data_IF_870321575322
#
_entry.id   IF_870321575322
#
_cell.length_a   1.000
_cell.length_b   1.000
_cell.length_c   1.000
_cell.angle_alpha   90.00
_cell.angle_beta   90.00
_cell.angle_gamma   90.00
#
_symmetry.space_group_name_H-M   'P 1'
#
loop_
_entity.id
_entity.type
_entity.pdbx_description
1 polymer ?
#
# COMPACT_ATOMS: atom_id res chain seq x y z
N UNK A 1 -2.55 -13.84 -11.26
CA UNK A 1 -1.58 -14.35 -10.11
C UNK A 1 -2.15 -13.80 -8.62
N UNK A 2 -2.52 -14.18 -7.61
CA UNK A 2 -3.36 -13.93 -6.30
C UNK A 2 -1.47 -12.55 -6.01
N UNK A 3 -2.05 -11.55 -5.41
CA UNK A 3 -1.33 -10.39 -5.07
C UNK A 3 -2.11 -10.12 -3.50
N UNK A 4 -0.61 -10.27 -2.96
CA UNK A 4 -1.13 -10.09 -1.36
C UNK A 4 -0.68 -8.73 -0.77
N UNK A 5 -1.35 -7.32 -1.05
CA UNK A 5 -0.86 -5.73 -0.89
C UNK A 5 -0.70 -5.94 0.64
N UNK A 6 -0.19 -5.12 1.35
CA UNK A 6 0.14 -5.09 2.81
C UNK A 6 0.58 -3.50 3.19
N UNK A 7 -0.24 -2.78 4.17
CA UNK A 7 -0.15 -1.75 4.48
C UNK A 7 1.35 -2.38 5.68
N UNK A 8 2.47 -1.37 5.81
CA UNK A 8 3.17 -1.02 6.43
C UNK A 8 2.78 -1.01 7.76
N UNK A 9 3.66 -1.54 8.88
CA UNK A 9 3.17 -1.27 10.21
C UNK A 9 3.52 0.05 10.96
N UNK A 10 2.89 0.68 12.26
CA UNK A 10 2.96 1.97 12.42
C UNK A 10 4.30 2.56 12.25
N UNK A 11 4.81 3.63 12.46
CA UNK A 11 5.49 4.41 12.17
C UNK A 11 5.82 5.32 12.96
N UNK A 12 6.93 6.24 13.18
CA UNK A 12 7.34 7.51 13.22
C UNK A 12 6.08 8.59 13.02
N UNK A 13 6.04 8.13 11.30
CA UNK A 13 5.37 9.34 10.59
C UNK A 13 3.58 9.67 11.17
N UNK A 14 3.07 8.15 11.66
CA UNK A 14 2.10 7.63 11.88
C UNK A 14 1.46 8.62 13.20
N UNK A 15 2.99 8.49 14.32
CA UNK A 15 2.38 8.73 15.39
C UNK A 15 2.38 10.81 15.45
N UNK A 16 3.47 10.93 14.57
CA UNK A 16 3.63 12.68 14.59
C UNK A 16 2.48 13.61 14.16
N UNK A 17 0.94 12.70 13.22
CA UNK A 17 0.10 13.37 13.46
C UNK A 17 0.24 14.15 12.30
N UNK A 18 1.38 14.15 11.05
CA UNK A 18 2.20 15.12 9.52
C UNK A 18 1.71 13.68 8.73
N UNK A 19 1.41 14.71 7.92
CA UNK A 19 1.42 13.80 6.57
C UNK A 19 2.84 13.82 5.97
N UNK A 20 3.38 12.30 5.52
CA UNK A 20 4.54 12.00 5.47
C UNK A 20 4.63 10.99 4.20
N UNK A 21 4.92 11.51 3.18
CA UNK A 21 5.11 10.57 1.41
C UNK A 21 6.24 10.49 1.37
N UNK A 22 7.26 11.29 1.73
CA UNK A 22 8.43 11.50 0.96
C UNK A 22 9.49 10.52 1.16
N UNK A 23 10.34 9.99 0.37
CA UNK A 23 11.60 9.10 0.85
C UNK A 23 12.81 9.49 1.26
N UNK A 24 12.97 8.93 1.82
CA UNK A 24 13.07 7.15 2.51
C UNK A 24 12.13 7.30 3.96
N UNK A 25 11.49 8.42 4.48
CA UNK A 25 10.53 8.07 5.09
C UNK A 25 10.65 7.77 6.75
N UNK A 26 10.27 8.01 8.42
CA UNK A 26 10.51 7.64 8.96
C UNK A 26 10.37 6.08 8.98
N UNK A 27 11.07 5.51 10.36
CA UNK A 27 11.09 4.66 10.87
C UNK A 27 10.04 3.77 11.31
N UNK A 28 9.98 2.57 11.82
CA UNK A 28 8.73 2.22 12.67
C UNK A 28 9.18 2.36 13.84
N UNK A 29 8.23 2.45 14.66
CA UNK A 29 7.72 2.51 16.48
C UNK A 29 8.09 1.22 16.81
N UNK A 30 8.53 0.79 18.34
CA UNK A 30 8.57 -0.21 18.90
C UNK A 30 7.33 -1.18 18.36
N UNK A 31 6.25 -0.28 18.55
CA UNK A 31 5.02 -1.26 18.39
C UNK A 31 4.66 -1.98 17.03
N UNK A 32 5.51 -0.66 15.79
CA UNK A 32 5.66 -1.44 14.60
C UNK A 32 6.27 -2.25 14.11
N UNK A 33 7.14 -2.83 15.40
CA UNK A 33 7.96 -3.34 14.83
C UNK A 33 7.15 -4.87 15.31
N UNK A 34 6.71 -4.93 16.40
CA UNK A 34 5.65 -6.15 16.93
C UNK A 34 4.60 -6.18 16.00
N UNK A 35 4.12 -5.78 15.64
CA UNK A 35 3.21 -5.84 14.39
C UNK A 35 3.71 -6.33 13.08
N UNK A 36 4.70 -6.09 13.28
CA UNK A 36 5.76 -6.71 11.95
C UNK A 36 5.73 -7.75 11.80
N UNK A 37 6.34 -8.17 13.30
CA UNK A 37 6.44 -9.75 14.05
C UNK A 37 5.40 -10.49 13.79
N UNK A 38 3.98 -10.14 14.34
CA UNK A 38 2.68 -10.40 14.41
C UNK A 38 2.34 -10.73 13.15
N UNK A 39 2.42 -10.18 12.11
CA UNK A 39 2.15 -10.12 10.56
C UNK A 39 2.96 -11.55 9.50
N UNK A 40 3.91 -11.49 10.39
CA UNK A 40 5.26 -13.03 9.70
C UNK A 40 4.27 -13.81 10.63
N UNK A 41 3.88 -13.66 11.53
CA UNK A 41 3.41 -15.15 12.45
C UNK A 41 2.02 -15.41 11.51
N UNK A 42 1.11 -14.48 11.18
CA UNK A 42 0.08 -14.66 10.65
C UNK A 42 -0.10 -14.89 9.26
N UNK A 43 1.37 -14.55 8.67
CA UNK A 43 0.62 -15.08 7.01
C UNK A 43 2.35 -16.30 7.14
N UNK A 44 2.64 -17.14 8.11
CA UNK A 44 3.24 -18.42 7.58
C UNK A 44 2.95 -19.54 6.95
N UNK A 45 1.31 -19.40 6.30
CA UNK A 45 1.04 -20.55 5.70
C UNK A 45 0.66 -19.92 4.32
N UNK A 46 1.06 -18.69 4.11
CA UNK A 46 0.69 -18.32 2.77
C UNK A 46 1.18 -18.51 1.86
N UNK A 47 2.72 -18.87 2.19
CA UNK A 47 3.24 -19.86 0.77
C UNK A 47 3.84 -18.39 -0.18
N UNK A 48 4.02 -17.51 0.21
CA UNK A 48 4.36 -16.75 -0.65
C UNK A 48 5.78 -16.60 -1.48
N UNK A 49 5.73 -16.24 -2.91
CA UNK A 49 7.03 -17.12 -3.65
C UNK A 49 7.74 -15.39 -4.32
N UNK A 50 7.36 -14.90 -3.85
CA UNK A 50 8.11 -13.43 -4.31
C UNK A 50 7.50 -12.26 -3.08
N UNK A 51 8.86 -11.66 -2.54
CA UNK A 51 8.40 -10.17 -2.02
C UNK A 51 9.27 -9.36 -1.95
N UNK A 52 8.36 -7.40 -1.90
CA UNK A 52 8.38 -6.66 -3.27
C UNK A 52 8.04 -5.74 -1.27
N UNK A 53 8.55 -4.50 -1.58
CA UNK A 53 8.71 -3.35 -0.47
C UNK A 53 8.75 -1.96 -1.38
N UNK A 54 7.99 -0.96 -1.20
CA UNK A 54 8.41 0.33 -1.76
C UNK A 54 9.72 0.58 -1.35
N UNK A 55 9.87 2.03 -1.77
CA UNK A 55 11.97 2.06 -1.41
C UNK A 55 11.31 3.21 -0.25
N UNK A 56 10.50 2.89 0.31
CA UNK A 56 10.70 3.39 2.12
C UNK A 56 10.75 2.68 3.12
N UNK A 57 11.48 3.28 3.98
CA UNK A 57 12.23 2.39 5.44
C UNK A 57 10.68 2.07 5.90
N UNK A 58 10.21 2.18 5.99
CA UNK A 58 9.06 1.64 7.28
C UNK A 58 7.89 0.35 6.44
N UNK A 59 8.17 0.44 5.21
CA UNK A 59 7.83 -0.97 4.18
C UNK A 59 8.72 -2.39 3.75
N UNK A 60 9.94 -1.80 4.12
CA UNK A 60 11.53 -2.21 4.34
C UNK A 60 11.04 -3.29 5.56
N UNK A 61 10.99 -2.88 6.77
CA UNK A 61 11.77 -3.18 7.87
C UNK A 61 9.54 -3.55 8.40
N UNK A 62 9.06 -3.34 7.70
CA UNK A 62 7.64 -4.37 7.91
C UNK A 62 7.87 -5.59 7.33
N UNK A 63 8.19 -5.84 6.03
CA UNK A 63 8.35 -6.71 5.13
C UNK A 63 10.00 -7.96 6.10
N UNK A 64 10.48 -7.07 6.78
CA UNK A 64 11.75 -7.68 7.10
C UNK A 64 11.34 -9.25 7.74
N UNK A 65 10.59 -9.14 8.95
CA UNK A 65 10.51 -10.46 9.42
C UNK A 65 9.78 -11.58 8.98
N UNK A 66 8.40 -11.23 7.79
CA UNK A 66 7.93 -12.35 6.89
C UNK A 66 8.76 -12.50 5.94
N UNK A 67 9.84 -11.70 5.30
CA UNK A 67 11.11 -11.81 4.34
C UNK A 67 11.94 -13.39 4.78
N UNK A 68 12.31 -13.22 6.11
CA UNK A 68 12.80 -13.93 6.89
C UNK A 68 12.55 -15.49 7.25
N UNK A 69 11.00 -15.76 8.00
CA UNK A 69 10.06 -16.54 7.99
C UNK A 69 10.18 -17.74 7.21
N UNK A 70 9.91 -16.94 5.66
CA UNK A 70 9.36 -17.50 4.53
C UNK A 70 11.24 -17.79 3.14
N UNK A 71 11.89 -17.71 4.08
CA UNK A 71 12.92 -17.17 2.94
C UNK A 71 13.27 -16.58 1.95
N UNK A 72 12.89 -15.65 2.15
CA UNK A 72 12.59 -15.03 0.58
C UNK A 72 13.75 -13.74 0.38
N UNK A 73 13.72 -13.07 -0.88
CA UNK A 73 15.04 -12.27 -1.31
C UNK A 73 13.73 -10.80 -0.85
N UNK A 74 13.63 -9.85 -0.37
CA UNK A 74 13.05 -8.80 -1.05
C UNK A 74 13.43 -7.88 -1.68
N UNK A 75 13.08 -7.53 -2.78
CA UNK A 75 12.76 -6.52 -3.92
C UNK A 75 12.09 -5.39 -3.68
N UNK A 76 12.90 -3.96 -3.79
CA UNK A 76 12.50 -3.28 -3.57
C UNK A 76 11.81 -2.42 -5.08
N UNK A 77 11.00 -2.02 -4.63
CA UNK A 77 10.30 -1.33 -6.18
C UNK A 77 9.21 -0.13 -5.95
N UNK A 78 9.90 0.94 -6.23
CA UNK A 78 9.53 2.51 -6.29
C UNK A 78 7.89 2.79 -6.24
N UNK A 79 7.58 2.29 -7.33
CA UNK A 79 6.10 1.72 -7.57
C UNK A 79 5.32 1.88 -6.72
N UNK A 80 5.49 1.65 -5.43
CA UNK A 80 4.26 0.87 -4.74
C UNK A 80 4.68 1.78 -3.30
N UNK A 81 5.09 2.98 -3.54
CA UNK A 81 4.93 4.14 -2.74
C UNK A 81 3.70 4.56 -2.61
N UNK A 82 3.51 5.24 -1.20
CA UNK A 82 2.78 6.16 -0.99
C UNK A 82 2.40 7.29 -2.19
N UNK A 83 1.48 7.65 -2.24
CA UNK A 83 0.72 8.46 -3.03
C UNK A 83 1.13 10.24 -2.53
N UNK A 84 2.07 10.83 -3.52
CA UNK A 84 2.98 12.16 -2.94
C UNK A 84 2.20 13.09 -2.39
N UNK A 85 2.62 13.84 -1.52
CA UNK A 85 1.60 14.84 -1.01
C UNK A 85 1.41 16.08 -1.44
N UNK A 86 2.58 16.30 -2.17
CA UNK A 86 2.71 17.72 -3.04
C UNK A 86 3.11 18.36 -1.82
N UNK A 87 2.19 19.78 -2.03
CA UNK A 87 2.06 20.51 -0.93
C UNK A 87 1.73 20.18 0.14
N UNK A 88 0.98 19.25 0.05
CA UNK A 88 0.42 18.99 1.57
C UNK A 88 1.41 18.27 2.84
N UNK A 89 2.81 17.85 2.30
CA UNK A 89 3.64 17.19 2.21
C UNK A 89 4.08 17.79 4.16
N UNK A 90 4.53 16.92 5.22
CA UNK A 90 4.98 17.40 6.52
C UNK A 90 3.71 18.75 6.99
N UNK A 91 2.60 18.50 6.83
CA UNK A 91 1.53 19.51 7.28
C UNK A 91 0.58 18.72 8.50
N UNK A 92 0.30 18.74 9.24
CA UNK A 92 -1.03 18.66 9.51
C UNK A 92 -1.66 17.83 9.01
N UNK A 93 -2.11 16.26 9.70
CA UNK A 93 -3.48 15.32 8.71
C UNK A 93 -4.47 16.34 9.23
N UNK A 94 -5.14 16.45 10.58
CA UNK A 94 -5.98 17.10 10.88
C UNK A 94 -6.99 18.64 9.69
N UNK A 95 -5.50 19.22 9.26
CA UNK A 95 -5.67 20.18 8.56
C UNK A 95 -5.87 19.90 6.90
N UNK A 96 -5.10 19.30 6.38
CA UNK A 96 -4.75 18.98 5.46
C UNK A 96 -5.15 17.65 4.63
N UNK A 97 -5.53 16.53 5.36
CA UNK A 97 -6.09 15.30 4.82
C UNK A 97 -7.13 15.52 3.59
N UNK A 98 -8.19 16.25 4.48
CA UNK A 98 -9.00 16.24 3.13
C UNK A 98 -9.03 17.20 1.97
N UNK A 99 -7.73 18.06 1.53
CA UNK A 99 -7.02 18.73 0.23
C UNK A 99 -6.31 17.64 -0.24
N UNK A 100 -5.47 16.84 0.84
CA UNK A 100 -4.89 15.82 0.14
C UNK A 100 -5.49 14.86 -0.64
N UNK A 101 -6.74 14.13 -0.17
CA UNK A 101 -7.47 13.12 -0.58
C UNK A 101 -8.66 13.83 -1.61
N UNK A 102 -9.10 14.95 -1.82
CA UNK A 102 -9.66 15.72 -2.92
C UNK A 102 -9.36 15.22 -4.30
N UNK A 103 -8.08 14.80 -5.03
CA UNK A 103 -7.90 14.22 -6.21
C UNK A 103 -8.32 12.37 -5.79
N UNK A 104 -7.69 12.07 -5.14
CA UNK A 104 -7.54 10.69 -5.11
C UNK A 104 -9.46 10.33 -4.96
N UNK A 105 -10.06 11.13 -4.29
CA UNK A 105 -11.37 10.78 -4.48
C UNK A 105 -12.11 10.97 -6.13
N UNK A 106 -11.71 11.80 -6.34
CA UNK A 106 -12.04 12.42 -7.98
C UNK A 106 -11.69 10.95 -8.92
N UNK A 107 -10.46 10.16 -8.42
CA UNK A 107 -10.06 9.27 -9.60
C UNK A 107 -11.15 8.35 -9.33
N UNK A 108 -11.66 7.89 -7.80
CA UNK A 108 -12.72 6.63 -8.15
C UNK A 108 -13.97 6.94 -8.95
N UNK A 109 -14.50 8.69 -9.17
CA UNK A 109 -15.41 8.70 -10.25
C UNK A 109 -15.18 9.02 -11.75
N UNK A 110 -13.75 8.68 -11.82
CA UNK A 110 -12.93 8.32 -13.32
C UNK A 110 -12.49 9.81 -13.60
N UNK A 111 -12.60 10.80 -13.02
CA UNK A 111 -11.44 12.39 -13.02
C UNK A 111 -10.05 11.71 -12.80
N UNK A 112 -9.49 11.17 -13.70
CA UNK A 112 -8.19 10.64 -13.30
C UNK A 112 -6.96 12.25 -13.79
N UNK A 113 -7.94 13.12 -14.24
CA UNK A 113 -6.85 13.98 -14.75
C UNK A 113 -6.75 14.98 -13.58
N UNK A 114 -7.93 14.82 -12.61
CA UNK A 114 -7.82 15.69 -11.30
C UNK A 114 -6.32 15.70 -10.21
N UNK A 115 -5.42 16.29 -10.19
CA UNK A 115 -3.95 16.47 -9.55
C UNK A 115 -4.18 16.95 -8.02
N UNK A 116 -3.33 16.42 -7.36
CA UNK A 116 -3.06 16.77 -5.98
C UNK A 116 -2.30 17.91 -6.26
N UNK A 117 -1.86 19.23 -5.64
CA UNK A 117 -1.14 20.28 -5.92
C UNK A 117 -0.20 20.26 -5.26
N UNK A 118 0.92 20.65 -6.63
CA UNK A 118 2.44 20.03 -6.56
C UNK A 118 3.13 18.99 -6.79
N UNK A 119 1.42 17.81 -6.73
CA UNK A 119 2.12 16.58 -7.27
C UNK A 119 1.84 15.91 -8.21
N UNK A 120 0.68 14.63 -8.40
CA UNK A 120 1.06 13.69 -9.39
C UNK A 120 -0.97 13.48 -9.52
N UNK A 121 -1.35 13.01 -11.07
CA UNK A 121 -2.64 12.94 -10.90
C UNK A 121 -3.04 11.42 -10.88
N UNK A 122 -4.21 11.32 -11.15
CA UNK A 122 -4.83 9.96 -11.26
C UNK A 122 -4.20 8.74 -12.14
N UNK A 123 -3.93 9.28 -13.47
CA UNK A 123 -3.13 8.56 -14.57
C UNK A 123 -1.77 8.47 -13.96
N UNK A 124 -1.22 9.27 -13.66
CA UNK A 124 0.65 9.02 -13.49
C UNK A 124 0.67 8.00 -12.09
N UNK A 125 -0.07 8.29 -10.91
CA UNK A 125 -0.47 7.27 -10.00
C UNK A 125 -0.67 5.70 -10.44
N UNK A 126 -1.86 5.47 -11.13
CA UNK A 126 -2.14 4.44 -11.99
C UNK A 126 -1.22 3.49 -12.48
N UNK A 127 -0.54 4.17 -13.50
CA UNK A 127 -0.05 3.61 -14.06
C UNK A 127 1.86 3.48 -13.98
N UNK A 128 2.22 3.96 -12.45
CA UNK A 128 3.10 3.85 -11.62
C UNK A 128 3.11 2.71 -11.18
N UNK A 129 1.98 1.93 -10.24
CA UNK A 129 1.56 0.83 -10.01
C UNK A 129 1.41 0.03 -11.11
N UNK A 130 0.66 -0.14 -12.21
CA UNK A 130 0.72 -0.69 -13.13
C UNK A 130 1.79 -1.21 -13.25
N UNK A 131 2.47 -0.23 -13.28
CA UNK A 131 4.19 -0.86 -14.25
C UNK A 131 4.73 -1.33 -13.34
N UNK A 132 4.71 -1.59 -11.52
CA UNK A 132 5.53 -2.26 -10.59
C UNK A 132 4.91 -4.11 -10.85
N UNK A 133 3.92 -3.73 -11.03
CA UNK A 133 2.90 -4.87 -10.99
C UNK A 133 3.37 -5.65 -12.09
N UNK A 134 2.72 -5.35 -13.43
CA UNK A 134 4.33 -6.25 -14.84
C UNK A 134 5.15 -6.09 -14.10
N UNK A 135 6.34 -5.29 -13.67
CA UNK A 135 7.85 -5.79 -13.21
C UNK A 135 7.64 -7.19 -12.63
N UNK A 136 6.62 -7.21 -11.03
CA UNK A 136 6.29 -8.48 -10.73
C UNK A 136 5.85 -9.74 -11.62
N UNK A 137 5.20 -9.37 -12.06
CA UNK A 137 4.72 -10.39 -13.61
C UNK A 137 5.82 -11.31 -14.34
N UNK A 138 6.42 -10.51 -14.65
CA UNK A 138 7.61 -10.69 -15.52
C UNK A 138 9.06 -11.09 -14.97
N UNK A 139 8.44 -11.32 -13.46
CA UNK A 139 9.32 -11.90 -12.45
C UNK A 139 9.44 -13.20 -12.41
N UNK A 140 8.13 -13.82 -12.78
CA UNK A 140 7.02 -15.29 -12.52
C UNK A 140 6.65 -15.40 -11.68
N UNK A 141 6.26 -14.20 -10.95
CA UNK A 141 5.52 -14.60 -9.31
C UNK A 141 3.94 -14.41 -9.34
N UNK A 142 3.50 -15.88 -9.01
CA UNK A 142 2.32 -16.49 -9.06
C UNK A 142 1.42 -15.93 -7.84
N UNK A 143 2.12 -15.68 -6.73
CA UNK A 143 1.52 -15.16 -5.36
C UNK A 143 2.58 -14.72 -4.31
N UNK A 144 2.83 -12.92 -4.95
CA UNK A 144 3.69 -12.25 -4.34
C UNK A 144 2.95 -11.69 -3.18
N UNK A 145 3.93 -10.90 -2.04
CA UNK A 145 3.28 -10.37 -1.19
C UNK A 145 4.38 -8.79 -1.21
N UNK A 146 3.40 -7.69 -1.13
CA UNK A 146 3.64 -6.50 -1.67
C UNK A 146 3.15 -5.53 -0.40
N UNK A 147 4.62 -5.48 0.14
CA UNK A 147 4.67 -4.31 1.54
C UNK A 147 4.55 -2.71 0.85
N UNK A 148 3.45 -1.82 0.79
CA UNK A 148 3.35 -1.03 0.62
C UNK A 148 2.35 0.28 1.55
N UNK A 149 1.49 1.19 1.00
CA UNK A 149 0.96 2.22 2.34
C UNK A 149 -0.56 1.78 2.03
N UNK A 150 -0.95 3.05 2.97
CA UNK A 150 -2.67 2.89 2.78
C UNK A 150 -3.13 3.23 1.92
N UNK A 151 -2.99 4.44 1.79
CA UNK A 151 -3.97 5.54 0.27
C UNK A 151 -3.45 4.81 -1.14
N UNK A 152 -2.41 4.18 -1.15
CA UNK A 152 -1.71 3.34 -2.37
C UNK A 152 -2.60 2.00 -2.63
N UNK A 153 -2.62 1.34 -1.65
CA UNK A 153 -3.81 0.45 -1.60
C UNK A 153 -4.91 0.54 -1.59
N UNK A 154 -5.37 1.07 -1.11
CA UNK A 154 -6.99 1.61 -0.55
C UNK A 154 -7.47 2.18 -2.15
N UNK A 155 -6.46 3.09 -3.11
CA UNK A 155 -7.10 3.80 -4.11
C UNK A 155 -6.70 3.04 -5.47
N UNK A 156 -5.37 2.53 -5.73
CA UNK A 156 -5.47 1.55 -7.18
C UNK A 156 -6.45 0.27 -6.41
N UNK A 157 -6.50 -0.30 -5.38
CA UNK A 157 -7.63 -1.85 -5.51
C UNK A 157 -9.17 -1.18 -5.68
N UNK A 158 -9.44 0.29 -5.43
CA UNK A 158 -10.85 0.67 -5.99
C UNK A 158 -10.79 1.27 -6.93
N UNK A 159 -9.58 1.79 -7.59
CA UNK A 159 -9.77 1.72 -9.32
C UNK A 159 -9.82 0.67 -10.07
N UNK A 160 -9.17 -0.46 -9.81
CA UNK A 160 -8.65 -1.33 -10.58
C UNK A 160 -9.60 -2.61 -10.37
N UNK A 161 -10.29 -2.61 -9.43
CA UNK A 161 -11.19 -4.30 -9.48
C UNK A 161 -12.55 -4.18 -9.43
N UNK A 162 -13.09 -5.31 -10.01
CA UNK A 162 -14.23 -5.10 -11.10
C UNK A 162 -15.74 -5.32 -9.74
N UNK A 163 -14.83 -6.11 -8.41
CA UNK A 163 -15.76 -5.65 -7.66
C UNK A 163 -15.65 -4.79 -6.40
N UNK A 164 -14.73 -3.92 -6.87
CA UNK A 164 -14.59 -2.49 -5.80
C UNK A 164 -16.35 -2.02 -4.82
N UNK A 165 -15.64 -1.71 -3.45
CA UNK A 165 -16.76 -1.14 -2.70
C UNK A 165 -15.96 0.04 -2.01
N UNK A 166 -16.47 1.13 -3.28
CA UNK A 166 -15.74 2.51 -2.35
C UNK A 166 -16.30 2.91 -1.20
N UNK A 167 -17.29 2.14 -0.40
CA UNK A 167 -17.80 2.31 0.47
C UNK A 167 -16.77 2.19 2.07
N UNK A 168 -16.02 0.89 1.80
CA UNK A 168 -14.51 0.43 2.25
C UNK A 168 -14.03 1.38 3.13
N UNK A 169 -13.54 2.46 1.98
CA UNK A 169 -12.77 3.91 2.54
C UNK A 169 -12.99 4.41 3.69
N UNK A 170 -14.45 4.11 4.09
CA UNK A 170 -14.83 5.00 4.76
C UNK A 170 -15.41 3.63 6.66
N UNK A 171 -15.96 3.10 5.56
CA UNK A 171 -16.18 1.89 6.59
C UNK A 171 -15.28 0.77 7.26
N UNK A 172 -14.18 0.32 6.56
CA UNK A 172 -13.27 -0.43 6.99
C UNK A 172 -11.44 0.22 5.90
N UNK A 173 -11.85 1.34 6.57
CA UNK A 173 -9.97 2.06 5.98
C UNK A 173 -8.90 0.98 6.36
N UNK A 174 -7.93 1.18 5.11
CA UNK A 174 -6.98 0.05 5.42
C UNK A 174 -5.59 1.07 6.81
N UNK A 175 -6.03 0.31 8.22
CA UNK A 175 -5.10 0.51 8.95
C UNK A 175 -3.46 -0.31 8.76
N UNK A 176 -2.61 0.25 9.69
CA UNK A 176 -1.31 -0.71 9.71
C UNK A 176 -1.39 -1.99 9.91
N UNK A 177 -1.05 -2.81 9.19
CA UNK A 177 -0.66 -3.93 8.62
C UNK A 177 -1.90 -4.53 8.17
N UNK A 178 -2.60 -3.69 7.65
CA UNK A 178 -4.32 -4.05 7.06
C UNK A 178 -3.69 -4.83 5.49
N UNK A 179 -4.51 -5.44 4.73
CA UNK A 179 -4.12 -5.79 3.52
C UNK A 179 -5.61 -6.11 3.02
N UNK A 180 -5.09 -6.04 1.60
CA UNK A 180 -5.82 -6.86 0.12
C UNK A 180 -5.51 -7.81 -0.59
N UNK A 181 -6.63 -8.52 -0.46
CA UNK A 181 -5.90 -9.64 -1.64
C UNK A 181 -6.72 -9.84 -2.70
N UNK A 182 -5.76 -9.75 -4.12
CA UNK A 182 -6.31 -9.59 -5.72
C UNK A 182 -6.06 -10.74 -5.90
N UNK A 183 -6.55 -10.96 -7.21
CA UNK A 183 -7.05 -12.48 -7.90
C UNK A 183 -7.16 -11.89 -9.26
N UNK A 184 -6.16 -12.23 -10.26
CA UNK A 184 -6.02 -11.96 -11.65
C UNK A 184 -4.79 -11.09 -12.57
N UNK A 185 -4.39 -10.19 -13.14
CA UNK A 185 -3.14 -9.77 -13.69
C UNK A 185 -3.25 -8.11 -14.44
N UNK A 186 -2.26 -7.66 -14.79
CA UNK A 186 -2.38 -6.53 -15.49
C UNK A 186 -3.10 -6.45 -16.71
N UNK A 187 -3.15 -7.20 -17.75
CA UNK A 187 -4.28 -7.72 -18.44
C UNK A 187 -5.33 -8.01 -18.51
N UNK A 188 -5.90 -8.77 -17.55
CA UNK A 188 -7.09 -9.19 -17.47
C UNK A 188 -8.08 -8.59 -16.46
N UNK A 189 -7.23 -7.57 -15.86
CA UNK A 189 -8.32 -6.82 -14.43
C UNK A 189 -7.95 -7.45 -13.05
N UNK A 190 -8.80 -7.08 -12.07
CA UNK A 190 -8.81 -7.38 -10.62
C UNK A 190 -9.88 -7.99 -9.97
N UNK A 191 -9.55 -8.88 -9.41
CA UNK A 191 -10.86 -9.28 -8.03
C UNK A 191 -10.50 -9.01 -7.17
N UNK A 192 -11.05 -8.55 -5.87
CA UNK A 192 -10.84 -8.11 -4.64
C UNK A 192 -11.15 -9.90 -4.33
N UNK A 193 -10.39 -10.37 -3.74
CA UNK A 193 -10.88 -12.03 -2.91
C UNK A 193 -10.68 -11.84 -1.30
N UNK A 194 -10.11 -10.87 -0.70
CA UNK A 194 -9.91 -10.60 0.43
C UNK A 194 -9.61 -9.34 1.39
N UNK A 195 -10.41 -8.20 1.91
CA UNK A 195 -10.24 -7.24 2.35
C UNK A 195 -10.28 -7.19 3.81
N UNK A 196 -8.92 -7.07 4.76
CA UNK A 196 -8.66 -6.80 6.15
C UNK A 196 -8.17 -5.25 6.41
N UNK A 197 -9.01 -4.32 7.01
CA UNK A 197 -8.95 -3.22 7.15
C UNK A 197 -7.89 -3.03 8.58
N UNK A 198 -8.81 -3.72 9.31
CA UNK A 198 -7.91 -3.68 10.77
C UNK A 198 -7.63 -5.14 11.57
N UNK A 199 -6.47 -5.30 10.88
CA UNK A 199 -6.20 -6.81 11.45
C UNK A 199 -5.55 -6.64 13.12
N UNK A 200 -6.13 -7.69 14.28
CA UNK A 200 -5.49 -7.62 15.07
C UNK A 200 -4.08 -8.05 15.44
N UNK A 201 -3.33 -7.12 15.61
CA UNK A 201 -2.07 -6.85 15.38
C UNK A 201 -1.44 -6.59 16.74
N UNK A 202 -1.86 -6.15 17.75
CA UNK A 202 -1.38 -5.77 18.91
C UNK A 202 -1.57 -4.38 19.72
#
# INVERSE_FOLDING_TARGET
MVITLVRHAESLGNTSGLIDTKVPGPDLTSRGRTQADNLALQSADKNYDCAFASNMVRTEQTAAPTVAEQDLSLNIQPGFREIEAGQYEGTPEAEALSGYLQAPIKWLSGDLNARIPGSIDGNEFDGRVDQALLDVQRRGCANPVIFSHGGTIMFWSMMNADNADPGKLGTDPMRNGGRVVLEGSPQKGWTIVEWVGHPDLG
#
